data_IF_957712629303
#
_entry.id   IF_957712629303
#
_cell.length_a   1.000
_cell.length_b   1.000
_cell.length_c   1.000
_cell.angle_alpha   90.00
_cell.angle_beta   90.00
_cell.angle_gamma   90.00
#
_symmetry.space_group_name_H-M   'P 1'
#
loop_
_entity.id
_entity.type
_entity.pdbx_description
1 polymer ?
#
# COMPACT_ATOMS: atom_id res chain seq x y z
N UNK A 1 -0.03 -8.16 7.70
CA UNK A 1 1.11 -7.58 7.15
C UNK A 1 2.17 -6.79 7.34
N UNK A 2 3.34 -5.85 7.84
CA UNK A 2 4.52 -4.99 7.49
C UNK A 2 5.45 -5.37 6.32
N UNK A 3 5.09 -6.80 5.44
CA UNK A 3 5.89 -7.30 4.38
C UNK A 3 6.18 -6.41 3.44
N UNK A 4 4.68 -5.49 2.70
CA UNK A 4 4.82 -4.57 1.60
C UNK A 4 5.40 -3.63 1.81
N UNK A 5 5.03 -2.92 3.23
CA UNK A 5 5.90 -1.57 3.63
C UNK A 5 7.51 -2.39 3.53
N UNK A 6 7.71 -3.18 4.57
CA UNK A 6 9.39 -3.40 4.26
C UNK A 6 9.63 -3.97 2.94
N UNK A 7 8.99 -4.13 1.47
CA UNK A 7 9.63 -4.71 0.19
C UNK A 7 9.79 -3.66 -0.48
N UNK A 8 9.04 -2.39 -0.45
CA UNK A 8 8.45 -0.78 -0.39
C UNK A 8 10.00 -0.32 -0.08
N UNK A 9 10.23 -0.15 1.16
CA UNK A 9 11.00 0.76 1.29
C UNK A 9 12.85 0.09 1.25
N UNK A 10 13.01 -1.25 0.88
CA UNK A 10 14.00 -2.27 0.69
C UNK A 10 14.34 -1.62 -0.76
N UNK A 11 13.07 -1.81 -1.70
CA UNK A 11 12.93 -1.42 -3.03
C UNK A 11 13.55 0.38 -3.60
N UNK A 12 12.79 1.17 -2.65
CA UNK A 12 13.24 2.53 -2.76
C UNK A 12 14.37 2.76 -2.17
N UNK A 13 15.04 2.66 -1.33
CA UNK A 13 16.58 2.36 -0.77
C UNK A 13 17.47 1.53 -2.16
N UNK A 14 16.88 0.71 -2.30
CA UNK A 14 18.08 -0.18 -3.42
C UNK A 14 18.06 0.95 -5.00
N UNK A 15 16.77 1.37 -5.64
CA UNK A 15 16.83 2.38 -6.40
C UNK A 15 17.02 3.67 -6.38
N UNK A 16 18.30 4.02 -4.79
CA UNK A 16 18.31 5.69 -4.61
C UNK A 16 16.92 6.73 -4.71
N UNK A 17 15.75 6.14 -4.53
CA UNK A 17 14.63 7.06 -5.06
C UNK A 17 13.65 7.14 -3.81
N UNK A 18 13.22 8.07 -3.21
CA UNK A 18 12.01 7.88 -2.39
C UNK A 18 10.44 7.02 -2.54
N UNK A 19 9.70 6.78 -1.76
CA UNK A 19 8.58 6.14 -2.14
C UNK A 19 7.12 7.06 -2.71
N UNK A 20 7.41 8.69 -2.20
CA UNK A 20 6.75 9.34 -2.10
C UNK A 20 6.35 9.62 -0.94
N UNK A 21 5.94 10.91 -0.67
CA UNK A 21 5.20 11.69 0.77
C UNK A 21 3.55 11.33 0.80
N UNK A 22 3.45 10.99 1.86
CA UNK A 22 2.48 10.79 2.74
C UNK A 22 1.79 9.64 2.12
N UNK A 23 2.69 8.45 1.98
CA UNK A 23 2.19 7.38 1.11
C UNK A 23 1.77 6.58 2.56
N UNK A 24 0.51 5.54 2.38
CA UNK A 24 0.49 4.62 3.27
C UNK A 24 0.64 3.12 2.11
N UNK A 25 1.12 1.80 2.97
CA UNK A 25 1.06 0.79 2.12
C UNK A 25 0.77 -0.21 3.74
N UNK A 26 0.05 -1.34 3.13
CA UNK A 26 0.01 -2.66 3.84
C UNK A 26 -0.24 -3.68 3.46
N UNK A 27 -0.09 -4.84 3.53
CA UNK A 27 -0.23 -5.87 2.67
C UNK A 27 0.96 -7.31 3.37
N UNK A 28 0.59 -8.30 3.10
CA UNK A 28 1.53 -9.41 3.32
C UNK A 28 1.69 -9.75 1.90
N UNK A 29 3.09 -10.42 1.91
CA UNK A 29 3.70 -10.85 0.71
C UNK A 29 3.87 -12.30 0.57
N UNK A 30 3.37 -13.19 -0.01
CA UNK A 30 3.47 -14.37 -0.67
C UNK A 30 4.62 -14.95 -1.18
N UNK A 31 5.32 -15.89 -1.40
CA UNK A 31 6.27 -16.13 -1.75
C UNK A 31 6.08 -16.31 -3.41
N UNK A 32 5.09 -16.33 -3.61
CA UNK A 32 4.63 -16.25 -5.35
C UNK A 32 4.42 -14.44 -5.55
N UNK A 33 4.78 -14.22 -4.64
CA UNK A 33 4.57 -12.60 -5.52
C UNK A 33 3.19 -11.85 -5.04
N UNK A 34 2.22 -12.61 -4.56
CA UNK A 34 0.66 -12.29 -4.05
C UNK A 34 0.68 -11.22 -2.87
N UNK A 35 0.06 -10.52 -3.15
CA UNK A 35 -0.28 -9.43 -2.11
C UNK A 35 -1.92 -9.66 -1.30
N UNK A 36 -1.87 -9.78 -0.51
CA UNK A 36 -2.55 -10.83 0.78
C UNK A 36 -3.39 -9.78 1.82
N UNK A 37 -4.46 -10.02 1.56
CA UNK A 37 -5.73 -8.69 2.85
C UNK A 37 -4.61 -8.85 4.16
N UNK A 38 -5.58 -7.86 4.85
CA UNK A 38 -4.96 -7.69 6.54
C UNK A 38 -6.09 -7.30 6.96
N UNK A 39 -6.65 -7.60 8.78
CA UNK A 39 -7.15 -7.31 9.64
C UNK A 39 -7.63 -5.87 9.31
N UNK A 40 -8.38 -5.49 9.18
CA UNK A 40 -8.97 -3.96 9.15
C UNK A 40 -8.59 -2.57 8.47
N UNK A 41 -8.49 -3.42 7.21
CA UNK A 41 -7.77 -2.36 6.22
C UNK A 41 -8.47 -1.53 5.92
N UNK A 42 -9.64 -1.24 6.09
CA UNK A 42 -10.75 -0.18 6.12
C UNK A 42 -10.79 0.78 6.74
N UNK A 43 -10.61 0.57 8.09
CA UNK A 43 -10.54 1.43 9.28
C UNK A 43 -8.41 1.37 9.07
N UNK A 44 -8.43 0.79 9.20
CA UNK A 44 -6.17 1.82 8.68
C UNK A 44 -6.30 2.66 7.46
N UNK A 45 -7.41 2.39 6.19
CA UNK A 45 -7.55 3.52 5.11
C UNK A 45 -7.84 4.87 6.00
N UNK A 46 -9.33 4.41 6.88
CA UNK A 46 -9.81 5.55 7.60
C UNK A 46 -8.75 6.58 8.17
N UNK A 47 -7.75 5.59 9.08
CA UNK A 47 -7.07 6.19 10.28
C UNK A 47 -6.17 7.01 9.67
N UNK A 48 -5.39 6.49 8.14
CA UNK A 48 -4.66 7.08 7.60
C UNK A 48 -4.85 8.13 6.67
N UNK A 49 -6.10 8.90 6.30
CA UNK A 49 -6.62 9.60 6.07
C UNK A 49 -6.53 10.78 6.96
N UNK A 50 -7.14 10.58 8.18
CA UNK A 50 -7.21 11.09 9.20
C UNK A 50 -6.24 11.99 9.65
N UNK A 51 -4.64 11.01 9.39
CA UNK A 51 -3.54 11.56 9.53
C UNK A 51 -2.95 12.51 8.75
N UNK A 52 -3.31 12.67 7.18
CA UNK A 52 -2.86 13.50 6.17
C UNK A 52 -1.99 12.51 5.36
N UNK A 53 -2.59 11.20 5.05
CA UNK A 53 -1.84 10.42 4.17
C UNK A 53 -3.05 10.50 3.06
N UNK A 54 -2.00 10.54 1.51
CA UNK A 54 -2.80 11.33 0.47
C UNK A 54 -2.94 10.03 -0.73
N UNK A 55 -1.94 8.97 -0.33
CA UNK A 55 -1.95 7.68 -1.49
C UNK A 55 -1.81 6.63 -0.38
N UNK A 56 -2.82 5.57 -0.95
CA UNK A 56 -2.56 4.15 -0.10
C UNK A 56 -2.57 3.17 -1.30
N UNK A 57 -1.20 2.25 -0.87
CA UNK A 57 -0.85 1.02 -1.58
C UNK A 57 -1.79 0.01 -1.12
N UNK A 58 -2.35 -0.73 -1.40
CA UNK A 58 -3.21 -1.59 -0.60
C UNK A 58 -3.67 -3.16 -1.36
N UNK A 59 -3.98 -4.10 -0.44
CA UNK A 59 -3.97 -5.82 -1.36
C UNK A 59 -5.68 -5.33 -1.73
N UNK A 60 -6.05 -5.62 -2.88
CA UNK A 60 -7.69 -5.37 -3.52
C UNK A 60 -8.54 -6.13 -2.49
N UNK A 61 -8.64 -7.25 -1.89
CA UNK A 61 -9.45 -7.21 -1.08
C UNK A 61 -9.64 -6.27 0.21
N UNK A 62 -8.87 -5.68 0.20
CA UNK A 62 -8.75 -4.87 1.28
C UNK A 62 -9.61 -2.87 0.78
N UNK A 63 -9.53 -3.30 -0.58
CA UNK A 63 -10.08 -1.65 -0.95
C UNK A 63 -11.61 -1.52 -0.64
N UNK A 64 -12.07 -0.36 -0.06
CA UNK A 64 -13.15 -0.18 0.19
C UNK A 64 -14.08 0.08 -0.37
N UNK A 65 -15.20 -0.36 -0.38
CA UNK A 65 -16.81 -0.21 -1.32
C UNK A 65 -17.01 1.60 -1.80
N UNK A 66 -16.38 2.37 -0.90
CA UNK A 66 -16.86 3.62 -1.01
C UNK A 66 -15.45 4.43 -1.05
N UNK A 67 -15.50 5.15 -2.23
CA UNK A 67 -14.17 6.53 -1.70
C UNK A 67 -14.41 6.87 -0.46
N UNK A 68 -12.75 7.09 0.12
CA UNK A 68 -12.25 7.75 1.30
C UNK A 68 -11.40 9.11 0.79
N UNK A 69 -12.23 10.00 1.48
CA UNK A 69 -12.08 11.69 0.75
C UNK A 69 -10.59 11.94 1.23
N UNK A 70 -9.73 12.60 -0.12
CA UNK A 70 -8.87 12.80 0.49
C UNK A 70 -7.58 11.60 0.16
N UNK A 71 -7.99 10.34 0.07
CA UNK A 71 -6.91 8.96 -0.27
C UNK A 71 -7.26 8.45 -1.13
N UNK A 72 -5.83 8.67 -2.45
CA UNK A 72 -6.09 8.32 -3.45
C UNK A 72 -5.51 6.59 -3.30
N UNK A 73 -6.38 5.29 -3.38
CA UNK A 73 -6.49 3.86 -2.92
C UNK A 73 -5.87 3.18 -4.25
N UNK A 74 -4.78 2.98 -4.51
CA UNK A 74 -3.86 1.74 -5.44
C UNK A 74 -4.74 0.35 -4.72
N UNK A 75 -5.28 -0.20 -5.37
CA UNK A 75 -5.69 -2.03 -5.41
C UNK A 75 -4.73 -2.55 -5.84
N UNK A 76 -3.77 -3.44 -5.01
CA UNK A 76 -2.80 -4.52 -5.80
C UNK A 76 -3.37 -5.62 -5.44
N UNK A 77 -2.84 -6.65 -6.77
CA UNK A 77 -3.06 -8.06 -6.41
C UNK A 77 -1.72 -9.27 -6.56
N UNK A 78 -0.67 -7.81 -6.90
CA UNK A 78 0.83 -8.74 -7.20
C UNK A 78 2.26 -7.76 -6.54
N UNK A 79 3.26 -7.75 -6.11
CA UNK A 79 4.22 -7.16 -5.97
C UNK A 79 4.76 -6.36 -7.13
N UNK A 80 4.85 -6.50 -8.57
CA UNK A 80 4.93 -6.08 -9.86
C UNK A 80 4.07 -5.22 -9.95
N UNK A 81 2.58 -4.93 -9.57
CA UNK A 81 2.18 -3.93 -9.48
C UNK A 81 2.66 -2.73 -8.30
N UNK A 82 3.01 -3.03 -7.10
CA UNK A 82 3.30 -2.29 -5.99
C UNK A 82 5.04 -1.31 -6.38
N UNK A 83 5.67 -2.21 -6.80
CA UNK A 83 6.45 -1.71 -7.98
C UNK A 83 6.61 -0.61 -8.64
N UNK A 84 5.78 -1.29 -9.73
CA UNK A 84 5.51 0.13 -10.69
C UNK A 84 4.60 1.38 -10.31
N UNK A 85 4.58 1.26 -8.98
CA UNK A 85 4.00 2.90 -8.59
C UNK A 85 5.05 3.51 -7.99
N UNK A 86 6.30 2.94 -7.43
CA UNK A 86 7.66 3.90 -7.43
C UNK A 86 8.50 3.68 -8.26
N UNK A 87 8.60 3.52 -9.56
CA UNK A 87 9.38 3.64 -10.29
C UNK A 87 8.94 5.12 -11.33
#
# INVERSE_FOLDING_TARGET
GADLPMLLALYSSFRDRPAGERLVCFGEVGLSGEIRPVHDGEQRLREAAGHGFTRALVPKANAPRRPIAGLDIAPLEHVTEALAQLD
#
